data_IF_176220987041
#
_entry.id   IF_176220987041
#
_cell.length_a   1.000
_cell.length_b   1.000
_cell.length_c   1.000
_cell.angle_alpha   90.00
_cell.angle_beta   90.00
_cell.angle_gamma   90.00
#
_symmetry.space_group_name_H-M   'P 1'
#
loop_
_entity.id
_entity.type
_entity.pdbx_description
1 polymer ?
#
# COMPACT_ATOMS: atom_id res chain seq x y z
N UNK A 1 -2.41 14.01 -10.54
CA UNK A 1 -2.75 15.33 -9.46
C UNK A 1 -1.92 16.30 -9.02
N UNK A 2 -1.93 17.00 -9.21
CA UNK A 2 -1.39 18.38 -8.43
C UNK A 2 -1.27 18.19 -7.29
N UNK A 3 0.44 17.65 -7.02
CA UNK A 3 0.88 17.54 -4.97
C UNK A 3 0.56 19.11 -4.95
N UNK A 4 -0.69 19.35 -4.10
CA UNK A 4 -0.88 21.34 -3.34
C UNK A 4 0.69 20.69 -2.28
N UNK A 5 1.56 21.48 -2.72
CA UNK A 5 2.69 21.71 -1.69
C UNK A 5 1.95 22.70 -0.46
N UNK A 6 1.43 21.94 0.52
CA UNK A 6 1.19 23.01 1.63
C UNK A 6 2.56 22.99 2.52
N UNK A 7 2.93 24.07 2.64
CA UNK A 7 4.34 24.39 3.50
C UNK A 7 4.01 24.03 5.03
N UNK A 8 3.14 24.51 5.06
CA UNK A 8 2.68 24.27 6.94
C UNK A 8 2.59 22.99 7.18
N UNK A 9 2.26 22.01 6.33
CA UNK A 9 1.70 20.17 6.77
C UNK A 9 2.86 19.84 7.34
N UNK A 10 3.74 19.93 7.90
CA UNK A 10 4.41 19.82 9.06
C UNK A 10 4.56 20.57 10.17
N UNK A 11 4.01 22.10 10.22
CA UNK A 11 3.62 22.19 11.15
C UNK A 11 2.22 22.34 12.07
N UNK A 12 1.31 21.77 11.32
CA UNK A 12 0.18 21.57 11.34
C UNK A 12 -0.17 20.05 11.88
N UNK A 13 -0.98 19.59 13.29
CA UNK A 13 -1.84 18.35 13.04
C UNK A 13 -2.73 18.41 11.36
N UNK A 14 -2.60 17.21 10.92
CA UNK A 14 -3.46 16.58 9.98
C UNK A 14 -3.63 15.24 9.87
N UNK A 15 -4.33 14.39 9.30
CA UNK A 15 -4.68 13.12 9.26
C UNK A 15 -4.61 12.86 7.46
N UNK A 16 -3.40 12.15 7.40
CA UNK A 16 -3.02 11.52 5.99
C UNK A 16 -3.90 10.14 5.78
N UNK A 17 -4.90 10.31 4.82
CA UNK A 17 -5.48 8.79 3.82
C UNK A 17 -4.91 8.68 2.91
N UNK A 18 -4.20 7.35 2.69
CA UNK A 18 -3.85 6.45 2.08
C UNK A 18 -4.83 5.12 1.34
N UNK A 19 -4.63 5.17 0.24
CA UNK A 19 -5.24 3.74 -0.29
C UNK A 19 -4.26 3.19 -1.33
N UNK A 20 -4.07 1.95 -0.72
CA UNK A 20 -3.39 0.91 -1.60
C UNK A 20 -4.64 -0.30 -2.17
N UNK A 21 -4.52 -0.32 -3.63
CA UNK A 21 -6.08 -1.17 -4.05
C UNK A 21 -5.13 -1.80 -4.99
N UNK A 22 -5.68 -3.00 -5.21
CA UNK A 22 -5.24 -4.36 -6.70
C UNK A 22 -6.57 -4.72 -7.20
N UNK A 23 -6.25 -4.53 -8.28
CA UNK A 23 -7.26 -5.08 -8.79
C UNK A 23 -7.02 -6.59 -9.77
N UNK A 24 -7.40 -7.28 -9.26
CA UNK A 24 -7.03 -8.93 -9.55
C UNK A 24 -7.44 -9.28 -10.89
N UNK A 25 -8.74 -10.05 -10.57
CA UNK A 25 -9.12 -10.84 -11.32
C UNK A 25 -11.01 -10.48 -11.65
N UNK A 26 -11.72 -10.91 -12.43
CA UNK A 26 -13.16 -10.94 -12.82
C UNK A 26 -13.63 -12.07 -13.02
N UNK A 27 -14.48 -12.99 -12.37
CA UNK A 27 -15.37 -14.54 -12.83
C UNK A 27 -16.94 -14.22 -12.97
N UNK A 28 -17.22 -14.84 -13.92
CA UNK A 28 -18.87 -14.75 -13.87
C UNK A 28 -19.16 -14.02 -14.82
N UNK A 29 -18.83 -13.12 -15.60
CA UNK A 29 -18.47 -12.69 -17.05
C UNK A 29 -18.25 -13.26 -18.06
N UNK A 30 -19.12 -12.77 -19.26
CA UNK A 30 -19.23 -13.36 -20.51
C UNK A 30 -17.85 -13.81 -20.97
N UNK A 31 -17.75 -14.15 -22.11
CA UNK A 31 -16.36 -14.68 -22.64
C UNK A 31 -16.57 -13.81 -24.07
N UNK A 32 -14.89 -13.83 -24.82
CA UNK A 32 -14.83 -12.72 -26.00
C UNK A 32 -15.42 -11.65 -26.26
N UNK A 33 -14.88 -10.79 -24.55
CA UNK A 33 -15.69 -9.80 -24.84
C UNK A 33 -14.51 -8.42 -23.50
N UNK A 34 -14.61 -7.87 -23.95
CA UNK A 34 -12.88 -6.84 -23.14
C UNK A 34 -14.25 -5.92 -22.02
N UNK A 35 -13.06 -6.45 -20.56
CA UNK A 35 -13.30 -5.70 -19.73
C UNK A 35 -12.40 -4.68 -18.90
N UNK A 36 -12.97 -3.42 -18.32
CA UNK A 36 -12.14 -3.11 -16.82
C UNK A 36 -12.59 -2.26 -16.15
N UNK A 37 -12.03 -1.64 -14.87
CA UNK A 37 -12.42 -1.35 -13.81
C UNK A 37 -12.36 0.15 -13.61
N UNK A 38 -13.21 0.23 -13.04
CA UNK A 38 -12.81 2.16 -12.75
C UNK A 38 -12.91 1.75 -10.91
N UNK A 39 -11.85 2.65 -10.22
CA UNK A 39 -11.96 2.97 -8.96
C UNK A 39 -12.74 4.43 -8.76
N UNK A 40 -13.60 4.37 -7.91
CA UNK A 40 -14.05 5.02 -7.18
C UNK A 40 -14.35 5.70 -6.16
N UNK A 41 -13.53 6.55 -5.45
CA UNK A 41 -13.96 6.56 -3.70
C UNK A 41 -15.07 7.81 -3.61
N UNK A 42 -15.61 7.54 -2.65
CA UNK A 42 -17.07 8.43 -2.52
C UNK A 42 -17.47 9.10 -3.59
N UNK A 43 -17.98 8.72 -5.29
CA UNK A 43 -18.53 9.18 -6.38
C UNK A 43 -17.32 9.42 -7.18
N UNK A 44 -15.97 10.08 -6.44
CA UNK A 44 -14.88 10.70 -7.36
C UNK A 44 -13.87 9.47 -8.38
N UNK A 45 -13.63 9.73 -9.71
CA UNK A 45 -13.15 9.14 -10.36
C UNK A 45 -11.79 9.03 -10.41
N UNK A 46 -11.17 7.94 -9.73
CA UNK A 46 -8.74 7.92 -9.35
C UNK A 46 -8.57 7.35 -10.11
N UNK A 47 -9.02 5.92 -10.54
CA UNK A 47 -8.14 5.27 -11.51
C UNK A 47 -9.08 4.37 -12.35
N UNK A 48 -8.62 4.04 -13.69
CA UNK A 48 -9.29 3.23 -14.66
C UNK A 48 -8.21 1.58 -14.90
N UNK A 49 -8.32 0.50 -15.07
CA UNK A 49 -7.03 -0.72 -15.15
C UNK A 49 -7.29 -0.16 -16.97
N UNK A 50 -6.68 -1.23 -17.22
CA UNK A 50 -6.38 -1.72 -19.06
C UNK A 50 -7.79 -2.28 -19.21
N UNK A 51 -8.17 -2.52 -20.28
CA UNK A 51 -8.90 -3.43 -21.18
C UNK A 51 -8.65 -4.47 -21.28
N UNK A 52 -9.16 -5.65 -20.62
CA UNK A 52 -8.90 -7.19 -20.94
C UNK A 52 -9.57 -7.58 -21.59
N UNK A 53 -9.06 -8.42 -22.31
CA UNK A 53 -10.33 -9.56 -23.04
C UNK A 53 -10.36 -10.85 -22.51
N UNK A 54 -11.43 -11.33 -21.94
CA UNK A 54 -11.94 -12.70 -21.28
C UNK A 54 -11.54 -13.40 -22.44
N UNK A 55 -10.67 -14.35 -22.07
CA UNK A 55 -10.32 -15.68 -22.34
C UNK A 55 -11.16 -16.67 -21.71
N UNK A 56 -10.23 -17.49 -21.12
CA UNK A 56 -10.07 -18.41 -20.04
C UNK A 56 -10.24 -17.77 -18.56
N UNK A 57 -9.47 -16.61 -18.14
CA UNK A 57 -9.34 -15.66 -17.10
C UNK A 57 -9.40 -14.30 -17.88
N UNK A 58 -10.21 -13.30 -17.07
CA UNK A 58 -9.92 -12.07 -17.12
C UNK A 58 -9.09 -11.24 -16.32
N UNK A 59 -8.41 -11.22 -16.11
CA UNK A 59 -7.14 -10.77 -14.94
C UNK A 59 -6.16 -9.50 -15.45
N UNK A 60 -6.26 -8.45 -14.30
CA UNK A 60 -5.14 -7.17 -14.57
C UNK A 60 -4.68 -7.08 -13.51
N UNK A 61 -4.68 -7.78 -12.67
CA UNK A 61 -3.07 -7.28 -11.44
C UNK A 61 -2.93 -6.05 -11.71
N UNK A 62 -3.73 -5.00 -11.83
CA UNK A 62 -3.19 -3.92 -11.72
C UNK A 62 -3.44 -3.57 -10.25
N UNK A 63 -2.10 -2.51 -9.98
CA UNK A 63 -1.76 -1.74 -8.48
C UNK A 63 -2.00 0.08 -8.79
N UNK A 64 -2.97 0.06 -7.90
CA UNK A 64 -2.91 2.20 -7.81
C UNK A 64 -2.50 2.02 -6.06
N UNK A 65 -1.46 2.76 -6.35
CA UNK A 65 -1.22 3.70 -4.76
C UNK A 65 -1.75 5.18 -4.53
N UNK A 66 -2.56 5.28 -3.62
CA UNK A 66 -3.04 6.71 -3.45
C UNK A 66 -3.07 7.30 -2.35
N UNK A 67 -2.39 8.72 -2.27
CA UNK A 67 -1.45 9.40 -0.82
C UNK A 67 -2.79 10.75 -1.04
N UNK A 68 -2.71 10.94 0.59
CA UNK A 68 -3.23 12.76 0.60
C UNK A 68 -4.24 12.52 -0.23
N UNK A 69 -5.51 11.45 0.33
CA UNK A 69 -7.14 11.23 -0.09
C UNK A 69 -7.76 12.26 0.89
N UNK A 70 -8.91 13.04 0.61
CA UNK A 70 -10.03 13.81 1.39
C UNK A 70 -10.09 12.24 2.70
N UNK A 71 -11.12 12.26 3.63
CA UNK A 71 -11.62 11.76 3.92
C UNK A 71 -13.03 11.28 3.25
N UNK A 72 -12.97 9.59 3.19
CA UNK A 72 -13.55 8.82 2.62
C UNK A 72 -14.19 7.89 3.06
N UNK A 73 -15.47 7.57 2.69
CA UNK A 73 -16.15 6.46 3.46
C UNK A 73 -16.37 5.04 2.52
N UNK A 74 -16.59 5.08 1.46
CA UNK A 74 -16.19 3.90 0.53
C UNK A 74 -15.93 4.05 -0.51
N UNK A 75 -14.62 2.54 -1.07
CA UNK A 75 -14.51 2.49 -2.28
C UNK A 75 -14.95 1.62 -3.08
N UNK A 76 -15.83 2.45 -4.29
CA UNK A 76 -16.52 1.57 -5.22
C UNK A 76 -15.76 0.94 -6.75
N UNK A 77 -15.82 0.21 -6.88
CA UNK A 77 -15.26 -0.56 -8.25
C UNK A 77 -16.70 -0.54 -9.32
N UNK A 78 -16.11 -0.05 -10.14
CA UNK A 78 -17.38 -0.45 -11.49
C UNK A 78 -16.58 -0.97 -12.65
N UNK A 79 -17.34 -2.38 -12.86
CA UNK A 79 -16.80 -2.93 -14.00
C UNK A 79 -17.59 -2.86 -14.99
N UNK A 80 -16.74 -2.61 -16.22
CA UNK A 80 -17.52 -2.22 -17.75
C UNK A 80 -16.49 -3.39 -18.66
N UNK A 81 -18.14 -3.69 -19.14
CA UNK A 81 -17.57 -4.16 -21.04
C UNK A 81 -17.45 -2.85 -21.68
N UNK A 82 -16.12 -2.87 -22.45
CA UNK A 82 -15.57 -2.13 -23.31
C UNK A 82 -16.11 -2.56 -24.71
N UNK A 83 -16.74 -1.07 -25.11
CA UNK A 83 -17.54 -1.02 -26.69
C UNK A 83 -16.63 -1.75 -27.19
N UNK A 84 -17.25 -2.65 -28.61
CA UNK A 84 -16.69 -2.55 -29.53
C UNK A 84 -15.89 -0.94 -30.60
N UNK A 85 -14.51 -1.41 -30.79
CA UNK A 85 -14.22 0.13 -31.44
C UNK A 85 -14.56 -0.28 -33.04
N UNK A 86 -14.92 -1.34 -33.40
CA UNK A 86 -15.34 -1.32 -34.92
C UNK A 86 -16.59 -0.55 -35.17
N UNK A 87 -17.37 -0.68 -34.31
CA UNK A 87 -19.08 -0.36 -34.17
C UNK A 87 -19.29 1.26 -33.63
N UNK A 88 -18.65 2.49 -34.38
CA UNK A 88 -18.65 3.87 -34.32
C UNK A 88 -19.78 4.38 -32.99
N UNK A 89 -21.04 3.71 -32.48
CA UNK A 89 -21.91 4.04 -31.77
C UNK A 89 -21.79 2.71 -30.47
N UNK A 90 -21.19 1.82 -30.34
CA UNK A 90 -21.11 1.05 -29.15
C UNK A 90 -20.60 2.11 -28.03
N UNK A 91 -21.40 2.03 -26.68
CA UNK A 91 -20.68 2.73 -25.71
C UNK A 91 -21.02 1.25 -24.58
N UNK A 92 -19.34 2.02 -23.67
CA UNK A 92 -19.29 1.05 -22.94
C UNK A 92 -20.15 1.01 -21.87
N UNK A 93 -20.80 -0.72 -21.33
CA UNK A 93 -21.92 -0.59 -20.14
C UNK A 93 -21.21 -1.29 -19.37
N UNK A 94 -21.52 -0.97 -18.32
CA UNK A 94 -21.64 -0.88 -16.72
C UNK A 94 -22.25 -2.66 -16.36
N UNK A 95 -21.54 -2.88 -16.04
CA UNK A 95 -22.24 -4.66 -15.66
C UNK A 95 -22.98 -4.31 -14.38
N UNK A 96 -22.24 -3.70 -13.83
CA UNK A 96 -22.35 -3.28 -12.11
C UNK A 96 -20.77 -3.05 -11.44
N UNK A 97 -21.25 -2.73 -9.79
CA UNK A 97 -20.15 -2.05 -8.94
C UNK A 97 -19.88 -2.89 -7.78
N UNK A 98 -18.76 -3.15 -7.04
CA UNK A 98 -18.31 -3.65 -5.99
C UNK A 98 -18.18 -2.09 -5.17
N UNK A 99 -19.02 -2.15 -3.78
CA UNK A 99 -18.87 -1.38 -3.05
C UNK A 99 -18.05 -1.82 -1.66
N UNK A 100 -16.96 -1.03 -1.25
CA UNK A 100 -16.26 -1.25 0.07
C UNK A 100 -16.33 -0.41 0.90
N UNK A 101 -17.18 -0.45 2.01
CA UNK A 101 -16.93 0.54 3.60
C UNK A 101 -15.11 0.37 3.66
N UNK A 102 -14.78 1.87 4.02
CA UNK A 102 -13.20 2.02 4.29
C UNK A 102 -12.95 1.49 5.49
N UNK A 103 -14.05 1.31 6.41
CA UNK A 103 -14.03 1.25 8.24
C UNK A 103 -13.48 -0.78 7.49
N UNK A 104 -14.00 -1.49 6.63
CA UNK A 104 -13.63 -3.08 6.82
C UNK A 104 -12.00 -3.22 5.85
N UNK A 105 -11.70 -2.17 5.40
CA UNK A 105 -10.28 -2.39 5.11
C UNK A 105 -8.95 -1.37 5.70
N UNK A 106 -9.07 -0.93 7.04
CA UNK A 106 -8.33 -0.17 7.70
C UNK A 106 -7.16 -0.95 8.47
N UNK A 107 -7.07 -2.15 8.13
CA UNK A 107 -6.51 -3.40 8.59
C UNK A 107 -5.00 -2.48 8.34
N UNK A 108 -3.77 -3.11 9.56
CA UNK A 108 -2.46 -3.09 9.10
C UNK A 108 -2.28 -3.92 7.79
N UNK A 109 -2.79 -5.12 7.83
CA UNK A 109 -2.64 -5.92 6.50
C UNK A 109 -3.36 -5.69 4.87
N UNK A 110 -3.06 -5.92 4.18
CA UNK A 110 -3.66 -6.13 2.74
C UNK A 110 -5.00 -7.01 3.13
N UNK A 111 -6.06 -6.69 3.10
CA UNK A 111 -7.31 -7.53 2.43
C UNK A 111 -7.82 -8.26 1.11
N UNK A 112 -7.52 -9.57 0.73
CA UNK A 112 -7.72 -9.98 -0.72
C UNK A 112 -9.09 -10.42 -0.12
N UNK A 113 -10.00 -10.40 -1.27
CA UNK A 113 -11.50 -11.10 -1.27
C UNK A 113 -12.08 -10.90 -2.42
N UNK A 114 -13.32 -11.94 -2.56
CA UNK A 114 -13.75 -11.77 -4.14
C UNK A 114 -15.16 -11.43 -3.06
N UNK A 115 -15.42 -10.52 -3.94
CA UNK A 115 -16.84 -9.06 -3.95
C UNK A 115 -17.55 -9.92 -4.66
N UNK A 116 -18.93 -9.91 -4.83
CA UNK A 116 -19.76 -9.95 -5.72
C UNK A 116 -20.28 -8.39 -6.31
N UNK A 117 -20.64 -8.40 -8.09
CA UNK A 117 -20.66 -7.35 -8.53
C UNK A 117 -22.29 -7.21 -8.40
N UNK A 118 -22.54 -5.95 -7.60
CA UNK A 118 -24.02 -6.04 -7.46
C UNK A 118 -24.29 -5.09 -8.60
N UNK A 119 -25.51 -5.09 -9.74
CA UNK A 119 -25.91 -4.65 -10.48
C UNK A 119 -27.60 -4.33 -10.59
N UNK A 120 -27.61 -3.13 -11.10
CA UNK A 120 -29.10 -2.71 -11.14
C UNK A 120 -30.15 -3.11 -12.14
N UNK A 121 -29.59 -4.01 -13.07
CA UNK A 121 -30.51 -4.99 -14.00
C UNK A 121 -31.58 -6.36 -13.37
N UNK A 122 -31.16 -6.19 -12.09
CA UNK A 122 -31.56 -7.77 -11.11
C UNK A 122 -30.36 -8.72 -11.28
N UNK A 123 -30.98 -9.35 -10.02
CA UNK A 123 -30.16 -10.76 -9.91
C UNK A 123 -29.71 -11.60 -10.74
N UNK A 124 -28.43 -12.03 -11.57
CA UNK A 124 -28.66 -12.94 -12.63
C UNK A 124 -28.34 -14.83 -11.58
N UNK A 125 -28.41 -15.43 -12.32
CA UNK A 125 -28.58 -16.66 -11.60
C UNK A 125 -26.87 -17.02 -11.27
N UNK A 126 -26.05 -16.40 -11.46
CA UNK A 126 -24.44 -16.39 -11.32
C UNK A 126 -24.34 -15.26 -11.27
N UNK A 127 -24.40 -13.80 -10.39
CA UNK A 127 -23.81 -12.96 -10.32
C UNK A 127 -22.14 -12.55 -10.72
N UNK A 128 -21.54 -11.68 -11.48
CA UNK A 128 -20.25 -11.66 -11.42
C UNK A 128 -19.74 -11.48 -10.47
N UNK A 129 -17.99 -11.80 -9.88
CA UNK A 129 -17.26 -11.25 -9.05
C UNK A 129 -16.48 -10.77 -9.44
N UNK A 130 -15.63 -10.12 -8.38
CA UNK A 130 -14.43 -9.13 -8.84
C UNK A 130 -13.47 -9.45 -7.35
N UNK A 131 -12.36 -10.37 -7.37
CA UNK A 131 -11.16 -10.23 -6.72
C UNK A 131 -10.24 -8.93 -6.78
N UNK A 132 -10.35 -8.72 -5.50
CA UNK A 132 -10.19 -7.32 -4.78
C UNK A 132 -8.96 -7.40 -3.54
N UNK A 133 -7.63 -6.32 -3.87
CA UNK A 133 -6.76 -6.55 -2.47
C UNK A 133 -6.71 -5.41 -2.27
N UNK A 134 -7.05 -4.65 -0.67
CA UNK A 134 -7.10 -3.56 -0.73
C UNK A 134 -6.54 -3.24 0.64
N UNK A 135 -6.39 -2.11 1.04
CA UNK A 135 -6.02 -1.61 2.57
C UNK A 135 -6.10 0.52 2.45
N UNK A 136 -7.27 0.33 3.48
CA UNK A 136 -7.18 1.96 3.61
C UNK A 136 -6.49 2.34 5.10
N UNK A 137 -5.53 3.46 4.89
CA UNK A 137 -4.91 3.72 6.11
C UNK A 137 -5.39 5.12 6.28
N UNK A 138 -5.78 5.86 7.69
CA UNK A 138 -6.15 7.03 8.25
C UNK A 138 -5.16 7.18 9.28
N UNK A 139 -4.57 7.93 9.25
CA UNK A 139 -3.07 8.50 10.19
C UNK A 139 -3.17 9.72 10.54
N UNK A 140 -3.50 9.36 11.90
CA UNK A 140 -3.11 11.19 12.49
C UNK A 140 -1.70 11.61 12.70
N UNK A 141 -1.11 12.62 12.30
CA UNK A 141 0.19 13.39 12.28
C UNK A 141 0.45 14.77 12.86
N UNK A 142 0.84 14.36 13.92
CA UNK A 142 0.71 15.99 14.79
C UNK A 142 2.08 16.82 14.09
N UNK A 143 2.01 17.96 14.78
CA UNK A 143 2.99 19.08 14.17
C UNK A 143 4.47 17.95 14.23
N UNK A 144 5.64 18.17 13.91
CA UNK A 144 6.64 17.97 13.76
C UNK A 144 7.51 18.55 15.28
N UNK A 145 7.36 19.68 15.62
CA UNK A 145 7.72 19.99 17.12
C UNK A 145 7.76 18.53 18.18
N UNK A 146 6.89 18.10 18.02
CA UNK A 146 5.67 16.91 18.91
C UNK A 146 6.89 15.97 18.79
N UNK A 147 7.20 15.69 17.81
CA UNK A 147 8.30 14.62 17.70
C UNK A 147 9.80 15.23 17.98
N UNK A 148 9.97 16.20 18.62
CA UNK A 148 11.64 16.54 18.79
C UNK A 148 11.91 15.42 19.66
N UNK A 149 11.51 15.63 20.77
CA UNK A 149 12.18 14.30 21.68
C UNK A 149 12.48 13.04 21.64
N UNK A 150 11.61 12.63 20.54
CA UNK A 150 10.98 11.07 20.30
C UNK A 150 12.50 10.95 19.34
N UNK A 151 12.76 12.04 17.93
CA UNK A 151 13.44 12.15 17.30
C UNK A 151 15.50 12.36 17.80
N UNK A 152 15.15 12.98 18.79
CA UNK A 152 16.53 12.64 19.48
C UNK A 152 16.62 11.67 20.17
N UNK A 153 15.60 10.80 20.54
CA UNK A 153 16.10 9.72 21.14
C UNK A 153 16.51 8.47 20.04
N UNK A 154 15.74 8.91 18.73
CA UNK A 154 15.76 7.68 18.27
C UNK A 154 17.22 8.05 17.62
N UNK A 155 17.93 9.23 17.51
CA UNK A 155 19.29 9.96 16.94
C UNK A 155 20.33 9.14 17.75
N UNK A 156 19.90 8.87 19.06
CA UNK A 156 21.38 8.67 20.36
C UNK A 156 21.14 7.87 20.76
N UNK A 157 19.85 6.95 21.43
CA UNK A 157 19.92 5.84 21.78
C UNK A 157 19.13 4.71 20.94
N UNK A 158 19.68 4.56 19.46
CA UNK A 158 18.73 3.92 18.60
C UNK A 158 20.38 2.20 19.33
N UNK A 159 21.39 2.43 19.56
CA UNK A 159 21.78 1.20 19.47
C UNK A 159 21.18 0.04 20.99
N UNK A 160 20.28 0.66 21.93
CA UNK A 160 19.72 0.48 23.18
C UNK A 160 18.53 -0.55 22.46
N UNK A 161 18.10 0.53 21.65
CA UNK A 161 16.80 0.90 20.81
C UNK A 161 16.57 -0.65 20.07
N UNK A 162 17.48 -1.31 19.20
CA UNK A 162 17.70 -2.30 18.66
C UNK A 162 18.35 -3.34 18.96
N UNK A 163 18.87 -3.14 20.05
CA UNK A 163 19.53 -3.98 20.83
C UNK A 163 18.21 -5.11 21.95
N UNK A 164 17.22 -4.28 22.31
CA UNK A 164 16.03 -4.60 22.53
C UNK A 164 14.56 -5.19 21.91
N UNK A 165 14.62 -4.91 21.06
CA UNK A 165 13.83 -4.97 19.69
C UNK A 165 14.32 -6.07 19.31
N UNK A 166 15.46 -6.07 18.54
CA UNK A 166 16.05 -7.68 17.98
C UNK A 166 15.70 -9.25 18.13
N UNK A 167 15.33 -9.04 19.67
CA UNK A 167 14.54 -10.70 20.32
C UNK A 167 13.46 -10.66 20.16
N UNK A 168 12.97 -9.38 20.67
CA UNK A 168 11.57 -8.99 20.98
C UNK A 168 9.84 -9.10 19.60
N UNK A 169 11.01 -8.72 18.62
CA UNK A 169 9.78 -8.55 17.41
C UNK A 169 10.07 -9.52 15.86
N UNK A 170 9.13 -9.88 15.81
CA UNK A 170 9.10 -10.53 14.04
C UNK A 170 9.86 -9.94 13.13
N UNK A 171 9.75 -11.13 12.05
CA UNK A 171 10.63 -10.62 11.09
C UNK A 171 9.76 -9.61 10.01
N UNK A 172 8.64 -9.35 10.18
CA UNK A 172 8.00 -8.41 9.59
C UNK A 172 7.86 -7.30 10.04
N UNK A 173 8.14 -7.47 11.30
CA UNK A 173 7.97 -5.82 12.37
C UNK A 173 9.74 -5.19 11.96
N UNK A 174 10.42 -5.90 11.88
CA UNK A 174 12.16 -5.74 11.82
C UNK A 174 11.54 -4.98 10.57
N UNK A 175 11.52 -5.55 9.27
CA UNK A 175 11.21 -5.01 8.38
C UNK A 175 10.94 -3.32 8.25
N UNK A 176 9.12 -3.60 8.87
CA UNK A 176 8.60 -2.04 8.73
C UNK A 176 9.77 -1.45 9.81
N UNK A 177 10.45 -1.36 11.10
CA UNK A 177 10.85 -0.65 11.97
C UNK A 177 12.35 -0.29 11.67
N UNK A 178 13.05 -1.04 10.71
CA UNK A 178 13.93 -0.71 10.04
C UNK A 178 13.90 0.04 8.92
N UNK A 179 13.03 -0.35 7.64
CA UNK A 179 13.13 0.53 6.67
C UNK A 179 12.23 2.20 7.74
N UNK A 180 11.36 2.09 8.49
CA UNK A 180 11.33 3.59 9.29
C UNK A 180 12.49 4.79 9.50
N UNK A 181 13.66 3.79 10.78
CA UNK A 181 14.35 4.26 11.08
C UNK A 181 15.61 4.67 9.99
N UNK A 182 15.63 3.60 9.03
CA UNK A 182 16.44 4.20 7.76
C UNK A 182 16.89 5.64 7.38
N UNK A 183 15.10 6.16 7.35
CA UNK A 183 14.14 7.07 6.41
C UNK A 183 14.20 8.48 7.17
N UNK A 184 14.29 7.80 8.92
CA UNK A 184 14.25 9.43 9.44
C UNK A 184 15.81 9.33 9.76
N UNK A 185 16.94 8.06 9.72
CA UNK A 185 18.56 8.93 10.23
C UNK A 185 18.83 9.38 9.16
N UNK A 186 18.53 8.94 7.64
CA UNK A 186 18.75 9.56 6.60
C UNK A 186 18.62 11.20 6.38
N UNK A 187 17.34 11.33 6.64
CA UNK A 187 16.70 13.12 7.00
C UNK A 187 18.05 13.74 8.05
N UNK A 188 18.11 12.98 8.79
CA UNK A 188 19.28 13.47 9.80
C UNK A 188 20.72 13.40 9.67
N UNK A 189 20.64 12.93 8.01
CA UNK A 189 22.29 12.41 8.24
C UNK A 189 23.21 11.79 8.99
N UNK A 190 22.60 10.58 9.20
CA UNK A 190 23.36 10.21 10.62
C UNK A 190 23.13 8.46 9.86
N UNK A 191 22.58 8.05 8.38
CA UNK A 191 22.08 6.65 7.82
C UNK A 191 23.36 6.15 7.73
N UNK A 192 25.03 6.55 7.59
CA UNK A 192 25.93 5.78 7.27
C UNK A 192 26.68 5.34 8.44
N UNK A 193 26.77 6.89 9.69
CA UNK A 193 26.77 5.96 11.10
C UNK A 193 25.82 5.00 11.40
N UNK A 194 24.93 5.02 11.53
CA UNK A 194 23.63 4.20 11.83
C UNK A 194 23.85 2.80 11.78
N UNK A 195 24.20 2.77 10.29
CA UNK A 195 24.21 1.24 9.74
C UNK A 195 25.87 0.31 9.88
N UNK A 196 26.78 1.41 10.51
CA UNK A 196 27.56 0.66 10.44
C UNK A 196 27.48 0.34 11.99
N UNK A 197 27.00 1.20 12.98
CA UNK A 197 26.37 0.73 14.48
C UNK A 197 26.01 -0.64 13.82
N UNK A 198 24.75 -0.49 13.72
CA UNK A 198 23.92 -1.53 13.93
C UNK A 198 24.50 -3.48 13.15
N UNK A 199 25.26 -2.99 11.98
CA UNK A 199 26.27 -4.52 11.42
C UNK A 199 26.89 -4.63 12.33
N UNK A 200 28.03 -3.85 12.64
CA UNK A 200 28.93 -3.62 14.33
C UNK A 200 28.88 -4.79 15.40
N UNK A 201 27.49 -4.03 15.76
CA UNK A 201 26.36 -5.04 16.82
C UNK A 201 25.56 -6.11 16.37
N UNK A 202 25.48 -6.49 15.23
CA UNK A 202 25.01 -7.69 14.54
C UNK A 202 26.43 -8.73 14.89
N UNK A 203 27.11 -8.57 14.57
CA UNK A 203 28.18 -9.05 14.62
C UNK A 203 29.11 -9.73 15.75
N UNK A 204 28.92 -8.62 16.72
CA UNK A 204 29.08 -8.93 18.26
C UNK A 204 28.53 -9.77 18.78
N UNK A 205 27.15 -9.87 18.48
CA UNK A 205 26.36 -10.79 19.23
C UNK A 205 26.23 -12.14 18.62
N UNK A 206 27.21 -12.65 17.31
CA UNK A 206 26.62 -13.78 16.79
C UNK A 206 28.20 -14.68 16.94
N UNK A 207 27.98 -15.39 18.10
CA UNK A 207 28.88 -16.24 18.12
C UNK A 207 29.55 -17.81 17.14
N UNK A 208 28.67 -17.33 16.06
CA UNK A 208 28.96 -18.26 14.38
C UNK A 208 28.78 -17.32 13.65
N UNK A 209 29.93 -17.25 13.07
CA UNK A 209 30.09 -15.75 11.72
C UNK A 209 29.34 -16.51 10.70
N UNK A 210 28.91 -17.93 10.68
CA UNK A 210 27.77 -18.54 9.36
C UNK A 210 26.51 -18.00 9.35
N UNK A 211 26.11 -17.30 10.71
CA UNK A 211 24.65 -16.64 11.44
C UNK A 211 24.31 -14.74 10.68
N UNK A 212 25.55 -14.27 10.33
CA UNK A 212 26.18 -12.98 10.54
C UNK A 212 25.37 -11.85 9.06
N UNK A 213 25.17 -12.68 8.11
CA UNK A 213 24.18 -12.51 7.25
C UNK A 213 22.90 -13.41 6.81
N UNK A 214 22.15 -13.38 8.16
CA UNK A 214 20.94 -14.23 8.37
C UNK A 214 19.67 -12.54 8.36
N UNK A 215 19.01 -12.78 6.36
CA UNK A 215 18.26 -11.85 6.25
C UNK A 215 16.82 -12.00 7.15
N UNK A 216 17.16 -12.04 8.01
CA UNK A 216 16.14 -11.84 9.30
C UNK A 216 16.55 -10.79 10.83
N UNK A 217 17.73 -10.30 10.49
CA UNK A 217 18.48 -9.22 11.43
C UNK A 217 18.08 -7.78 11.36
N UNK A 218 17.61 -7.20 12.12
CA UNK A 218 17.80 -5.41 11.86
C UNK A 218 18.62 -5.06 11.14
N UNK A 219 19.92 -5.40 11.53
CA UNK A 219 21.05 -4.95 10.57
C UNK A 219 20.71 -5.31 8.88
N UNK A 220 20.42 -6.30 8.77
CA UNK A 220 20.15 -6.76 6.99
C UNK A 220 18.93 -6.22 6.67
N UNK A 221 17.65 -6.10 6.97
CA UNK A 221 16.79 -5.01 6.73
C UNK A 221 17.20 -3.42 6.70
N UNK A 222 18.03 -2.94 7.44
CA UNK A 222 18.09 -1.85 7.46
C UNK A 222 19.50 -1.80 6.53
N UNK A 223 20.04 -2.51 6.22
CA UNK A 223 20.95 -2.67 4.87
C UNK A 223 20.26 -2.57 3.63
N UNK A 224 19.07 -3.29 3.58
CA UNK A 224 17.98 -3.88 2.72
C UNK A 224 17.01 -2.54 1.91
N UNK A 225 16.72 -1.67 3.31
CA UNK A 225 16.30 -0.68 3.14
C UNK A 225 16.83 0.91 2.69
N UNK A 226 18.28 1.05 3.51
CA UNK A 226 18.88 2.21 2.74
C UNK A 226 19.49 1.85 1.25
N UNK A 227 19.82 0.54 0.47
CA UNK A 227 20.24 0.49 -0.60
C UNK A 227 18.73 0.94 -1.25
N UNK A 228 17.73 0.12 -1.26
CA UNK A 228 16.12 0.78 -2.06
C UNK A 228 16.20 2.12 -2.17
N UNK A 229 16.14 2.65 -0.62
CA UNK A 229 16.46 4.47 -0.71
C UNK A 229 17.53 5.13 -1.76
N UNK A 230 18.47 4.27 -1.78
CA UNK A 230 19.22 5.45 -2.56
C UNK A 230 19.64 5.03 -3.80
N UNK A 231 19.28 3.73 -4.16
CA UNK A 231 18.82 3.17 -5.61
C UNK A 231 17.67 3.59 -6.65
N UNK A 232 16.94 4.28 -5.80
CA UNK A 232 15.62 5.43 -7.10
C UNK A 232 16.64 6.92 -7.30
#
# INVERSE_FOLDING_TARGET
LRKSVQPDAEQTRRTDNSLQIWLLEAKGVPTKKRYFCEVCLDNTLYARTTAKLKTELCFWGEHFDFHLLPAVNTIQVNLYREADRKKKRDKNVLIGSVCIPVQNVTSRYLTEKWYPVVSDKGQLKEPPALRVKCRFQSVDILPVQVYQEFLEYLKSDYPSLCERLEPAIGVKAKEDIATALVAVMQREKKAPQFLADLVMMDIHRIDDERLTFRGNSLATKAMEAYLKLTGD
#
